data_IF_275538907656
#
_entry.id   IF_275538907656
#
_cell.length_a   1.000
_cell.length_b   1.000
_cell.length_c   1.000
_cell.angle_alpha   90.00
_cell.angle_beta   90.00
_cell.angle_gamma   90.00
#
_symmetry.space_group_name_H-M   'P 1'
#
loop_
_entity.id
_entity.type
_entity.pdbx_description
1 polymer ?
#
# COMPACT_ATOMS: atom_id res chain seq x y z
N UNK A 1 -54.78 -27.56 5.38
CA UNK A 1 -53.73 -26.59 6.43
C UNK A 1 -52.51 -26.36 6.26
N UNK A 2 -52.07 -25.51 5.39
CA UNK A 2 -50.61 -25.59 4.42
C UNK A 2 -49.66 -24.90 5.76
N UNK A 3 -48.46 -25.70 6.40
CA UNK A 3 -47.69 -24.92 7.20
C UNK A 3 -46.72 -24.13 6.28
N UNK A 4 -46.75 -22.96 6.29
CA UNK A 4 -45.30 -22.28 5.83
C UNK A 4 -43.93 -22.63 6.25
N UNK A 5 -43.32 -23.04 5.23
CA UNK A 5 -41.74 -23.48 5.29
C UNK A 5 -41.13 -21.84 5.93
N UNK A 6 -40.73 -21.54 6.90
CA UNK A 6 -40.26 -20.70 7.19
C UNK A 6 -38.35 -20.84 6.87
N UNK A 7 -38.24 -20.32 5.56
CA UNK A 7 -36.69 -20.24 5.19
C UNK A 7 -36.51 -19.21 5.81
N UNK A 8 -35.51 -19.81 6.75
CA UNK A 8 -34.64 -19.31 8.08
C UNK A 8 -33.82 -18.01 7.17
N UNK A 9 -33.78 -16.58 7.59
CA UNK A 9 -33.35 -15.56 6.73
C UNK A 9 -31.58 -15.91 6.94
N UNK A 10 -30.78 -16.27 5.60
CA UNK A 10 -29.40 -16.16 5.70
C UNK A 10 -28.92 -15.25 6.59
N UNK A 11 -28.27 -15.76 7.31
CA UNK A 11 -27.37 -14.41 8.34
C UNK A 11 -26.45 -13.66 7.49
N UNK A 12 -26.86 -12.73 6.91
CA UNK A 12 -26.06 -12.05 5.96
C UNK A 12 -25.28 -11.27 6.87
N UNK A 13 -23.86 -12.00 6.97
CA UNK A 13 -22.62 -11.63 8.17
C UNK A 13 -22.85 -9.80 7.89
N UNK A 14 -22.96 -9.15 9.56
CA UNK A 14 -23.01 -7.45 9.04
C UNK A 14 -21.55 -7.27 8.73
N UNK A 15 -21.40 -6.21 7.80
CA UNK A 15 -19.83 -5.88 7.17
C UNK A 15 -19.45 -5.09 8.51
N UNK A 16 -18.37 -4.49 8.19
CA UNK A 16 -17.86 -3.91 9.77
C UNK A 16 -17.83 -2.59 8.39
N UNK A 17 -17.71 -1.05 9.45
CA UNK A 17 -17.18 -0.22 8.86
C UNK A 17 -15.70 -0.18 8.77
N UNK A 18 -14.76 1.04 7.90
CA UNK A 18 -13.51 0.93 7.58
C UNK A 18 -13.14 1.59 9.19
N UNK A 19 -13.52 2.47 9.80
CA UNK A 19 -12.92 2.39 11.24
C UNK A 19 -13.18 1.45 12.21
N UNK A 20 -14.27 0.63 12.26
CA UNK A 20 -14.38 -0.69 12.78
C UNK A 20 -13.19 -1.97 12.74
N UNK A 21 -13.10 -1.87 11.19
CA UNK A 21 -12.17 -2.73 9.86
C UNK A 21 -11.04 -2.63 10.71
N UNK A 22 -10.84 -1.28 10.77
CA UNK A 22 -8.59 -0.97 10.94
C UNK A 22 -8.56 -1.55 13.06
N UNK A 23 -9.72 -0.68 13.50
CA UNK A 23 -9.49 -0.71 15.23
C UNK A 23 -9.80 -2.84 15.14
N UNK A 24 -10.26 -3.68 14.63
CA UNK A 24 -9.92 -4.47 14.81
C UNK A 24 -9.02 -5.19 14.53
N UNK A 25 -8.16 -4.86 13.40
CA UNK A 25 -6.85 -5.49 12.68
C UNK A 25 -5.56 -4.94 13.35
N UNK A 26 -5.73 -3.96 13.70
CA UNK A 26 -4.67 -2.98 14.27
C UNK A 26 -4.44 -2.59 15.43
N UNK A 27 -5.92 -2.46 16.34
CA UNK A 27 -6.61 -2.35 17.62
C UNK A 27 -6.00 -0.60 17.87
N UNK A 28 -5.61 -0.10 16.63
CA UNK A 28 -6.25 1.01 16.45
C UNK A 28 -7.38 2.17 16.14
N UNK A 29 -7.68 2.99 17.52
CA UNK A 29 -8.64 3.96 16.67
C UNK A 29 -8.60 5.17 15.98
N UNK A 30 -8.70 4.52 14.99
CA UNK A 30 -8.95 5.42 13.61
C UNK A 30 -9.75 7.04 13.56
N UNK A 31 -10.40 7.21 14.44
CA UNK A 31 -11.40 8.25 14.69
C UNK A 31 -10.26 9.39 15.57
N UNK A 32 -9.20 9.05 16.38
CA UNK A 32 -8.43 9.66 16.81
C UNK A 32 -6.88 10.12 15.69
N UNK A 33 -6.71 9.41 14.96
CA UNK A 33 -6.14 9.99 13.81
C UNK A 33 -6.27 10.23 12.65
N UNK A 34 -6.62 11.56 12.62
CA UNK A 34 -7.20 11.88 11.00
C UNK A 34 -6.03 11.35 10.01
N UNK A 35 -5.11 11.91 9.75
CA UNK A 35 -4.13 11.76 8.73
C UNK A 35 -4.01 10.26 8.32
N UNK A 36 -4.46 9.12 9.18
CA UNK A 36 -4.33 7.76 8.68
C UNK A 36 -5.80 7.36 8.64
N UNK A 37 -6.78 7.78 8.91
CA UNK A 37 -7.87 7.89 8.52
C UNK A 37 -8.23 8.34 7.13
N UNK A 38 -7.83 9.70 6.40
CA UNK A 38 -7.87 10.18 5.38
C UNK A 38 -6.70 9.28 4.36
N UNK A 39 -5.71 8.87 4.79
CA UNK A 39 -4.80 7.76 4.12
C UNK A 39 -5.69 6.68 3.63
N UNK A 40 -6.32 5.68 4.92
CA UNK A 40 -6.63 4.83 4.52
C UNK A 40 -8.47 5.11 3.67
N UNK A 41 -9.06 5.66 3.71
CA UNK A 41 -10.07 6.39 3.06
C UNK A 41 -9.55 6.28 1.30
N UNK A 42 -8.60 7.03 1.12
CA UNK A 42 -7.89 7.21 -0.63
C UNK A 42 -7.60 5.68 -0.85
N UNK A 43 -6.39 4.64 -0.04
CA UNK A 43 -6.70 3.64 -0.29
C UNK A 43 -7.36 2.73 -0.70
N UNK A 44 -8.68 3.03 0.13
CA UNK A 44 -9.62 1.59 -0.26
C UNK A 44 -10.55 2.15 -1.03
N UNK A 45 -10.58 3.85 -1.38
CA UNK A 45 -11.87 4.19 -2.31
C UNK A 45 -10.80 3.43 -3.65
N UNK A 46 -9.56 3.79 -4.10
CA UNK A 46 -8.93 3.42 -4.82
C UNK A 46 -9.01 1.61 -5.21
N UNK A 47 -8.93 0.75 -4.31
CA UNK A 47 -8.80 -0.49 -4.45
C UNK A 47 -10.59 -1.16 -4.58
N UNK A 48 -10.85 0.02 -3.79
CA UNK A 48 -13.00 -0.17 -4.20
C UNK A 48 -12.74 -0.31 -5.71
N UNK A 49 -12.64 0.70 -6.15
CA UNK A 49 -12.92 1.12 -8.19
C UNK A 49 -12.34 0.17 -8.74
N UNK A 50 -10.91 -0.14 -8.24
CA UNK A 50 -10.25 -1.52 -9.06
C UNK A 50 -11.14 -3.03 -8.44
N UNK A 51 -11.77 -3.11 -8.12
CA UNK A 51 -12.54 -4.11 -7.74
C UNK A 51 -11.18 -5.09 -6.45
N UNK A 52 -10.51 -4.38 -6.23
CA UNK A 52 -9.64 -5.22 -4.72
C UNK A 52 -10.21 -5.78 -4.03
N UNK A 53 -11.34 -4.86 -3.50
CA UNK A 53 -11.78 -4.64 -2.16
C UNK A 53 -13.48 -4.63 -2.75
N UNK A 54 -14.66 -5.08 -2.00
CA UNK A 54 -15.71 -4.67 -2.33
C UNK A 54 -16.70 -4.03 -1.19
N UNK A 55 -16.46 -2.85 -1.38
CA UNK A 55 -17.42 -1.88 -0.53
C UNK A 55 -18.87 -2.38 -0.72
N UNK A 56 -19.71 -3.06 0.55
CA UNK A 56 -20.89 -3.13 0.18
C UNK A 56 -22.09 -1.56 1.20
N UNK A 57 -22.99 -1.14 0.03
CA UNK A 57 -23.62 -0.29 0.54
C UNK A 57 -24.78 -0.53 1.55
N UNK A 58 -25.04 -0.13 2.40
CA UNK A 58 -26.12 -0.82 3.67
C UNK A 58 -27.09 0.76 3.92
N UNK A 59 -27.93 0.46 3.75
CA UNK A 59 -29.22 1.58 4.03
C UNK A 59 -29.81 1.69 5.43
N UNK A 60 -28.81 2.75 6.24
CA UNK A 60 -29.28 2.64 7.95
C UNK A 60 -30.89 3.19 7.78
N UNK A 61 -32.09 3.24 6.72
CA UNK A 61 -33.22 3.87 6.95
C UNK A 61 -33.95 3.75 5.92
N UNK A 62 -34.81 3.00 6.72
CA UNK A 62 -36.27 2.24 5.66
C UNK A 62 -37.05 3.92 5.08
N UNK A 63 -36.37 4.97 5.04
CA UNK A 63 -36.69 6.53 4.71
C UNK A 63 -36.23 6.39 3.12
N UNK A 64 -37.13 6.94 2.25
CA UNK A 64 -36.30 7.51 0.76
C UNK A 64 -35.67 8.64 1.14
N UNK A 65 -33.90 8.08 0.75
CA UNK A 65 -33.05 9.16 1.07
C UNK A 65 -32.06 8.88 2.70
N UNK A 66 -32.41 7.63 3.26
CA UNK A 66 -31.63 7.23 4.14
C UNK A 66 -30.10 7.86 4.13
N UNK A 67 -29.50 7.90 5.07
CA UNK A 67 -28.35 7.96 5.60
C UNK A 67 -27.42 6.38 4.73
N UNK A 68 -26.40 6.47 3.73
CA UNK A 68 -25.77 5.29 3.50
C UNK A 68 -24.68 4.84 4.51
N UNK A 69 -24.52 3.75 4.52
CA UNK A 69 -23.06 3.49 5.29
C UNK A 69 -22.50 2.18 4.47
N UNK A 70 -21.16 2.25 3.86
CA UNK A 70 -20.64 1.84 3.40
C UNK A 70 -19.64 0.36 4.20
N UNK A 71 -19.85 -0.64 4.23
CA UNK A 71 -19.46 -1.67 5.19
C UNK A 71 -18.60 -2.54 4.21
N UNK A 72 -17.53 -2.96 4.77
CA UNK A 72 -16.42 -4.16 4.18
C UNK A 72 -17.11 -5.43 4.53
N UNK A 73 -17.04 -6.25 4.09
CA UNK A 73 -17.46 -8.15 4.19
C UNK A 73 -16.12 -8.23 4.76
N UNK A 74 -16.00 -9.44 5.79
CA UNK A 74 -15.60 -10.12 6.16
C UNK A 74 -14.56 -10.61 5.63
N UNK A 75 -14.65 -11.09 4.43
CA UNK A 75 -13.75 -11.75 3.55
C UNK A 75 -12.89 -10.80 2.98
N UNK A 76 -12.84 -10.14 3.13
CA UNK A 76 -12.07 -8.80 2.54
C UNK A 76 -10.96 -7.82 3.84
N UNK A 77 -11.61 -8.22 4.93
CA UNK A 77 -10.34 -8.29 5.97
C UNK A 77 -8.95 -8.36 6.10
N UNK A 78 -8.83 -9.22 5.36
CA UNK A 78 -7.11 -9.55 4.65
C UNK A 78 -6.76 -9.08 3.83
N UNK A 79 -7.60 -8.45 2.57
CA UNK A 79 -6.78 -7.88 1.74
C UNK A 79 -6.80 -5.92 2.20
N UNK A 80 -7.82 -5.57 2.57
CA UNK A 80 -7.40 -4.30 3.72
C UNK A 80 -6.02 -4.28 4.89
N UNK A 81 -5.95 -5.88 5.45
CA UNK A 81 -4.59 -5.51 6.49
C UNK A 81 -3.22 -5.85 5.28
N UNK A 82 -3.53 -6.16 4.26
CA UNK A 82 -1.95 -6.56 3.74
C UNK A 82 -2.06 -4.97 2.75
N UNK A 83 -3.10 -4.10 2.47
CA UNK A 83 -3.30 -3.28 1.47
C UNK A 83 -2.83 -1.82 2.42
N UNK A 84 -3.16 -1.81 3.95
CA UNK A 84 -2.54 -0.85 5.19
C UNK A 84 -0.94 -0.87 5.10
N UNK A 85 -0.30 -2.00 4.80
CA UNK A 85 0.74 -2.64 5.38
C UNK A 85 1.64 -2.05 4.81
N UNK A 86 1.18 -2.49 3.42
CA UNK A 86 2.08 -2.21 2.12
C UNK A 86 1.98 -0.89 1.75
N UNK A 87 0.82 0.35 1.62
CA UNK A 87 0.55 1.64 1.99
C UNK A 87 1.65 2.30 2.80
N UNK A 88 1.89 1.41 4.64
CA UNK A 88 2.36 2.54 4.96
C UNK A 88 4.28 1.89 4.41
N UNK A 89 4.59 0.77 3.78
CA UNK A 89 6.08 0.42 3.17
C UNK A 89 5.86 1.43 1.62
N UNK A 90 5.28 1.57 1.07
CA UNK A 90 5.34 1.60 -0.24
C UNK A 90 4.65 3.22 -0.68
N UNK A 91 4.08 3.61 -0.21
CA UNK A 91 3.34 4.99 0.76
C UNK A 91 2.27 5.20 -0.60
N UNK A 92 2.20 4.46 -1.62
CA UNK A 92 1.11 5.63 -2.96
C UNK A 92 0.14 4.34 -2.99
N UNK A 93 -1.70 4.60 -2.93
CA UNK A 93 -2.30 3.55 -3.11
C UNK A 93 -2.28 2.90 -4.74
N UNK A 94 -2.05 3.88 -5.91
CA UNK A 94 -1.61 3.36 -7.04
C UNK A 94 -0.64 2.10 -6.97
N UNK A 95 0.50 2.18 -6.45
CA UNK A 95 1.80 0.96 -6.41
C UNK A 95 1.01 0.07 -5.17
N UNK A 96 0.26 0.30 -4.78
CA UNK A 96 -0.39 -0.84 -3.71
C UNK A 96 -1.24 -1.37 -4.20
N UNK A 97 -1.72 -1.36 -5.72
CA UNK A 97 -2.58 -1.74 -6.56
C UNK A 97 -2.16 -2.45 -6.98
N UNK A 98 -1.21 -2.08 -7.79
CA UNK A 98 -0.13 -2.98 -8.59
C UNK A 98 0.77 -3.75 -7.94
N UNK A 99 1.06 -4.02 -6.71
CA UNK A 99 1.62 -4.69 -5.82
C UNK A 99 0.33 -6.22 -5.80
N UNK A 100 -0.69 -5.88 -5.46
CA UNK A 100 -2.30 -7.25 -5.55
C UNK A 100 -2.17 -7.53 -7.36
N UNK A 101 -1.76 -6.86 -8.40
CA UNK A 101 -2.34 -7.03 -9.43
C UNK A 101 -1.14 -7.96 -10.39
N UNK A 102 -0.06 -7.20 -10.12
CA UNK A 102 1.01 -7.76 -11.04
C UNK A 102 2.28 -8.70 -9.92
N UNK A 103 2.58 -9.80 -10.11
CA UNK A 103 3.64 -10.08 -9.55
C UNK A 103 4.55 -9.86 -9.64
N UNK A 104 5.06 -10.03 -11.11
CA UNK A 104 6.39 -9.40 -11.31
C UNK A 104 6.51 -8.20 -10.14
N UNK A 105 5.93 -7.20 -10.60
CA UNK A 105 5.94 -5.82 -10.11
C UNK A 105 6.29 -6.07 -8.43
N UNK A 106 5.40 -6.53 -8.37
CA UNK A 106 5.30 -7.12 -6.35
C UNK A 106 6.98 -7.87 -6.16
N UNK A 107 7.49 -8.87 -6.62
CA UNK A 107 8.99 -9.30 -6.70
C UNK A 107 9.66 -8.10 -6.81
N UNK A 108 9.88 -7.28 -7.66
CA UNK A 108 10.29 -6.12 -7.89
C UNK A 108 10.48 -5.41 -7.24
N UNK A 109 9.35 -4.90 -6.15
CA UNK A 109 9.35 -3.88 -5.27
C UNK A 109 9.71 -4.96 -3.80
N UNK A 110 9.14 -6.33 -3.90
CA UNK A 110 10.06 -6.83 -2.44
C UNK A 110 11.18 -6.91 -2.26
N UNK A 111 12.43 -7.27 -3.80
CA UNK A 111 13.68 -7.26 -3.47
C UNK A 111 14.35 -5.66 -3.38
N UNK A 112 13.58 -4.65 -3.97
CA UNK A 112 13.90 -3.10 -3.49
C UNK A 112 13.75 -2.62 -2.08
N UNK A 113 12.71 -3.25 -1.27
CA UNK A 113 12.66 -3.30 -0.11
C UNK A 113 13.34 -3.62 0.75
N UNK A 114 13.78 -5.19 0.50
CA UNK A 114 14.61 -5.67 1.21
C UNK A 114 15.97 -5.13 1.42
N UNK A 115 16.40 -4.48 0.07
CA UNK A 115 17.97 -3.93 -0.27
C UNK A 115 17.51 -2.57 0.73
N UNK A 116 16.50 -1.66 1.00
CA UNK A 116 16.52 -0.51 1.68
C UNK A 116 16.60 -0.72 3.15
N UNK A 117 15.50 -1.69 3.43
CA UNK A 117 15.25 -1.81 5.04
C UNK A 117 15.84 -2.89 5.79
N UNK A 118 16.32 -3.96 5.19
CA UNK A 118 17.83 -4.34 5.94
C UNK A 118 19.30 -4.03 6.36
N UNK A 119 19.60 -3.11 5.10
CA UNK A 119 20.96 -2.49 5.45
C UNK A 119 20.60 -1.19 6.11
N UNK A 120 19.34 -1.02 6.69
CA UNK A 120 19.27 0.04 7.69
C UNK A 120 18.24 0.01 9.08
N UNK A 121 18.42 -0.57 9.72
CA UNK A 121 18.06 -1.41 11.17
C UNK A 121 17.21 -0.19 11.67
N UNK A 122 17.38 0.68 11.28
CA UNK A 122 16.42 1.79 12.56
C UNK A 122 16.63 2.85 11.74
N UNK A 123 15.24 3.49 11.18
CA UNK A 123 15.33 4.86 10.67
C UNK A 123 13.90 5.23 11.08
N UNK A 124 13.59 6.41 11.40
CA UNK A 124 12.43 7.51 11.55
C UNK A 124 11.89 7.10 12.89
N UNK A 125 12.75 6.95 14.08
CA UNK A 125 11.95 6.10 15.27
C UNK A 125 10.71 5.02 15.26
N UNK A 126 10.71 5.09 14.20
CA UNK A 126 9.89 3.60 13.79
C UNK A 126 10.13 2.17 14.19
N UNK A 127 9.55 1.40 15.22
CA UNK A 127 10.74 -0.05 15.63
C UNK A 127 9.87 -0.80 14.42
N UNK A 128 10.75 -1.22 13.53
CA UNK A 128 10.72 -2.76 12.60
C UNK A 128 10.72 -4.14 13.70
N UNK A 129 10.08 -4.69 13.13
CA UNK A 129 9.97 -6.26 13.35
C UNK A 129 10.88 -7.35 12.69
N UNK A 130 12.19 -7.02 12.75
CA UNK A 130 13.07 -7.88 11.48
C UNK A 130 12.32 -9.10 11.72
N UNK A 131 11.78 -10.10 11.81
CA UNK A 131 11.31 -11.16 11.17
C UNK A 131 9.93 -10.95 10.89
N UNK A 132 9.22 -10.44 11.30
CA UNK A 132 7.97 -9.87 10.91
C UNK A 132 8.52 -9.00 9.28
N UNK A 133 9.18 -8.59 9.15
CA UNK A 133 9.63 -8.09 8.01
C UNK A 133 10.02 -8.83 7.11
N UNK A 134 11.24 -9.78 7.35
CA UNK A 134 11.58 -10.69 6.48
C UNK A 134 10.64 -11.76 5.82
N UNK A 135 9.55 -12.16 6.94
CA UNK A 135 8.34 -12.74 6.38
C UNK A 135 7.74 -12.55 5.45
N UNK A 136 7.52 -10.81 5.63
CA UNK A 136 6.48 -10.39 4.68
C UNK A 136 7.24 -10.02 2.98
N UNK A 137 8.59 -9.80 3.46
CA UNK A 137 9.57 -9.56 1.69
C UNK A 137 9.22 -10.98 1.22
N UNK A 138 9.64 -12.47 1.75
CA UNK A 138 9.31 -13.30 1.03
C UNK A 138 8.04 -13.76 0.71
N UNK A 139 7.00 -13.34 1.86
CA UNK A 139 5.41 -13.84 0.89
C UNK A 139 5.73 -12.59 -0.56
N UNK A 140 5.74 -10.93 -0.66
CA UNK A 140 5.75 -10.64 -1.49
C UNK A 140 6.61 -11.49 -2.73
N UNK A 141 7.41 -12.04 -2.34
CA UNK A 141 8.53 -12.46 -3.71
C UNK A 141 7.42 -14.18 -4.33
N UNK A 142 6.53 -14.34 -3.20
CA UNK A 142 5.36 -15.70 -3.31
C UNK A 142 5.10 -15.17 -4.24
N UNK A 143 3.75 -16.27 -4.84
CA UNK A 143 2.64 -16.72 -5.89
C UNK A 143 1.78 -16.10 -4.78
N UNK A 144 1.34 -16.26 -3.57
CA UNK A 144 0.43 -15.54 -2.86
C UNK A 144 -0.35 -15.10 -3.53
N UNK A 145 -1.93 -14.99 -3.34
CA UNK A 145 -3.12 -13.96 -3.01
C UNK A 145 -3.06 -13.04 -1.99
N UNK A 146 -3.16 -12.16 -2.31
CA UNK A 146 -2.83 -11.23 -1.10
C UNK A 146 -3.92 -10.99 -0.59
N UNK A 147 -4.58 -11.32 -1.09
CA UNK A 147 -6.59 -11.19 -0.60
C UNK A 147 -6.90 -11.97 0.16
N UNK A 148 -6.45 -13.32 0.23
CA UNK A 148 -6.68 -14.70 0.90
C UNK A 148 -5.85 -14.71 1.80
N UNK A 149 -4.34 -14.78 1.96
CA UNK A 149 -2.92 -14.92 2.50
C UNK A 149 -2.85 -13.56 3.37
N UNK A 150 -2.62 -13.71 4.74
CA UNK A 150 -2.51 -12.37 5.45
C UNK A 150 -0.79 -11.97 5.05
N UNK A 151 -0.32 -10.85 5.40
CA UNK A 151 0.98 -10.53 5.53
C UNK A 151 1.28 -10.27 6.34
N UNK A 152 2.55 -10.62 7.16
CA UNK A 152 3.00 -9.81 8.58
C UNK A 152 2.96 -8.70 8.78
N UNK A 153 2.66 -8.24 10.13
CA UNK A 153 3.24 -6.44 9.98
C UNK A 153 4.19 -6.52 10.70
N UNK A 154 5.30 -5.67 10.32
CA UNK A 154 6.51 -5.63 10.15
C UNK A 154 6.52 -4.14 11.63
N UNK A 155 5.61 -3.84 11.53
CA UNK A 155 4.81 -2.27 12.92
C UNK A 155 4.64 -3.03 13.91
N UNK A 156 4.95 -2.40 14.70
CA UNK A 156 4.80 -1.95 16.44
C UNK A 156 2.91 -2.46 16.24
N UNK A 157 2.25 -3.01 16.87
CA UNK A 157 0.56 -3.30 16.65
C UNK A 157 -0.18 -2.42 16.98
N UNK A 158 0.29 -0.73 17.32
CA UNK A 158 -0.33 0.08 17.65
C UNK A 158 0.33 1.45 17.04
N UNK A 159 1.20 1.13 15.85
CA UNK A 159 1.78 2.14 15.42
C UNK A 159 2.06 1.90 13.67
N UNK A 160 1.22 2.89 13.02
CA UNK A 160 1.57 2.67 11.23
C UNK A 160 2.66 3.96 10.70
N UNK A 161 3.02 3.74 9.50
CA UNK A 161 3.86 4.50 9.17
C UNK A 161 3.14 5.98 8.84
N UNK A 162 2.04 5.83 8.56
CA UNK A 162 0.76 7.26 8.18
C UNK A 162 0.21 7.76 9.53
N UNK A 163 0.67 7.32 10.67
CA UNK A 163 0.79 8.03 12.01
C UNK A 163 1.66 8.83 12.21
N UNK A 164 2.96 9.13 11.85
CA UNK A 164 3.97 9.66 12.23
C UNK A 164 5.35 9.52 11.16
N UNK A 165 4.64 9.15 10.24
CA UNK A 165 5.49 10.08 8.53
C UNK A 165 4.51 10.81 8.03
N UNK A 166 3.96 11.86 8.46
CA UNK A 166 3.31 12.88 7.53
C UNK A 166 3.95 13.70 6.79
N UNK A 167 5.07 14.39 7.06
CA UNK A 167 5.91 15.12 6.59
C UNK A 167 6.43 13.94 5.08
N UNK A 168 6.53 12.51 4.70
CA UNK A 168 6.96 12.02 4.06
C UNK A 168 5.40 10.76 3.79
N UNK A 169 4.60 11.83 3.40
CA UNK A 169 3.21 11.00 2.60
C UNK A 169 2.74 9.54 3.59
N UNK A 170 3.44 9.52 5.23
CA UNK A 170 2.83 8.13 5.19
C UNK A 170 4.20 7.05 5.33
N UNK A 171 4.73 7.40 4.37
CA UNK A 171 5.17 5.97 3.60
C UNK A 171 6.74 6.19 4.16
N UNK A 172 7.00 4.70 4.46
CA UNK A 172 8.40 4.71 5.06
C UNK A 172 9.71 4.66 4.30
N UNK A 173 9.44 4.01 3.00
CA UNK A 173 10.49 4.02 2.27
C UNK A 173 11.15 5.73 1.52
N UNK A 174 9.80 6.41 1.72
CA UNK A 174 10.19 7.90 1.34
C UNK A 174 10.74 8.74 2.37
N UNK A 175 10.35 8.07 3.48
CA UNK A 175 11.00 8.52 4.90
C UNK A 175 12.61 8.53 4.99
N UNK A 176 13.17 7.34 4.52
CA UNK A 176 14.65 6.48 4.72
C UNK A 176 15.02 7.36 3.61
N UNK A 177 14.70 7.49 2.50
CA UNK A 177 15.29 7.85 1.32
C UNK A 177 15.65 9.63 1.24
N UNK A 178 14.76 10.53 2.18
CA UNK A 178 15.03 11.57 2.74
C UNK A 178 16.05 11.71 4.02
N UNK A 179 15.47 10.75 5.08
CA UNK A 179 16.73 10.86 5.85
C UNK A 179 18.26 10.98 5.40
N UNK A 180 18.50 9.60 4.10
CA UNK A 180 19.92 9.21 3.92
C UNK A 180 20.01 10.45 2.54
N UNK A 181 18.97 10.90 1.77
CA UNK A 181 19.65 12.22 1.26
C UNK A 181 19.98 13.38 2.00
N UNK A 182 19.88 13.66 2.88
CA UNK A 182 20.88 14.44 4.01
C UNK A 182 22.31 14.05 3.91
N UNK A 183 22.59 12.95 3.61
CA UNK A 183 23.94 12.29 3.53
C UNK A 183 24.54 11.93 2.27
N UNK A 184 24.22 12.22 1.05
CA UNK A 184 25.14 12.33 -0.38
C UNK A 184 23.98 12.28 -1.55
N UNK A 185 24.87 12.97 -2.25
CA UNK A 185 24.61 13.32 -3.74
C UNK A 185 23.49 12.08 -4.63
N UNK A 186 23.90 10.95 -4.42
CA UNK A 186 22.73 9.99 -4.35
C UNK A 186 21.88 10.52 -4.50
N UNK A 187 20.94 11.44 -4.04
CA UNK A 187 19.04 11.30 -3.17
C UNK A 187 18.59 12.11 -4.16
N UNK A 188 18.65 12.43 -4.98
CA UNK A 188 17.48 13.69 -5.89
C UNK A 188 16.93 12.67 -6.47
N UNK A 189 17.62 11.82 -6.92
CA UNK A 189 17.38 10.64 -8.27
C UNK A 189 16.15 9.91 -7.29
N UNK A 190 16.55 9.13 -5.98
CA UNK A 190 15.62 8.13 -5.16
C UNK A 190 14.24 9.25 -4.51
N UNK A 191 14.48 10.24 -4.24
CA UNK A 191 13.82 11.41 -3.89
C UNK A 191 12.34 11.84 -4.61
N UNK A 192 12.66 11.84 -5.96
CA UNK A 192 11.68 11.93 -7.17
C UNK A 192 11.25 10.66 -7.62
N UNK A 193 12.07 9.66 -7.25
CA UNK A 193 11.19 8.59 -7.93
C UNK A 193 10.14 8.03 -6.94
N UNK A 194 10.08 8.40 -5.43
CA UNK A 194 9.35 7.85 -4.16
C UNK A 194 8.43 8.90 -4.01
N UNK A 195 8.60 9.94 -4.62
CA UNK A 195 7.65 11.03 -4.92
C UNK A 195 6.75 10.87 -6.10
N UNK A 196 7.08 9.83 -7.01
CA UNK A 196 5.96 9.44 -8.09
C UNK A 196 6.41 10.54 -9.11
N UNK A 197 7.77 11.14 -9.32
CA UNK A 197 7.76 12.22 -10.63
C UNK A 197 8.96 11.30 -10.95
N UNK A 198 8.46 10.62 -11.81
CA UNK A 198 9.21 9.42 -12.66
C UNK A 198 10.31 10.36 -13.78
N UNK A 199 9.71 11.33 -14.18
CA UNK A 199 10.65 12.01 -15.17
C UNK A 199 11.83 12.81 -14.92
N UNK A 200 11.53 13.36 -13.48
CA UNK A 200 12.67 13.99 -12.65
C UNK A 200 13.79 12.95 -12.00
N UNK A 201 13.27 11.59 -11.82
CA UNK A 201 13.94 10.61 -10.89
C UNK A 201 14.71 10.13 -12.11
N UNK A 202 14.01 9.82 -13.65
CA UNK A 202 14.97 9.69 -14.47
C UNK A 202 16.22 10.66 -15.18
N UNK A 203 15.93 11.73 -15.10
CA UNK A 203 17.03 12.88 -15.38
C UNK A 203 17.49 12.41 -14.36
N UNK A 204 17.69 12.57 -12.64
CA UNK A 204 18.51 12.52 -11.62
C UNK A 204 19.35 11.23 -11.91
N UNK A 205 18.79 9.99 -12.12
CA UNK A 205 19.50 8.78 -12.48
C UNK A 205 20.23 8.49 -13.54
N UNK A 206 20.12 9.52 -14.75
CA UNK A 206 21.30 9.72 -16.10
C UNK A 206 22.36 10.41 -15.41
N UNK A 207 22.04 11.74 -14.54
CA UNK A 207 23.05 12.24 -14.02
C UNK A 207 23.60 12.17 -12.81
N UNK A 208 23.55 10.77 -12.58
CA UNK A 208 24.00 9.90 -11.57
C UNK A 208 25.70 9.16 -11.62
N UNK A 209 26.60 9.56 -11.30
CA UNK A 209 27.77 8.46 -11.25
C UNK A 209 27.97 7.90 -9.95
N UNK A 210 28.31 7.06 -9.69
CA UNK A 210 28.37 6.33 -8.51
C UNK A 210 29.02 5.01 -8.74
N UNK A 211 29.73 4.60 -7.37
CA UNK A 211 30.30 2.96 -7.65
C UNK A 211 29.74 2.62 -6.64
N UNK A 212 28.55 3.01 -6.22
CA UNK A 212 27.86 2.43 -4.91
C UNK A 212 26.74 1.09 -5.58
N UNK A 213 26.89 0.25 -5.52
CA UNK A 213 26.21 -1.24 -6.23
C UNK A 213 24.74 -0.88 -5.65
N UNK A 214 24.12 -0.33 -4.56
CA UNK A 214 23.02 -0.16 -4.32
C UNK A 214 22.40 0.85 -5.47
N UNK A 215 23.09 2.33 -5.29
CA UNK A 215 22.35 3.40 -6.28
C UNK A 215 22.81 2.97 -7.51
N UNK A 216 23.37 2.02 -8.21
CA UNK A 216 23.50 1.47 -9.62
C UNK A 216 21.81 0.37 -9.64
N UNK A 217 22.10 0.03 -9.01
CA UNK A 217 20.70 -1.25 -9.21
C UNK A 217 19.26 -0.22 -8.76
N UNK A 218 19.43 1.03 -8.53
CA UNK A 218 18.32 2.29 -8.22
C UNK A 218 18.30 2.87 -9.32
N UNK A 219 19.36 3.15 -10.11
CA UNK A 219 19.62 3.54 -11.37
C UNK A 219 19.42 3.32 -12.52
N UNK A 220 19.05 1.78 -12.68
CA UNK A 220 18.65 0.66 -13.58
C UNK A 220 16.98 0.13 -13.49
N UNK A 221 16.64 0.32 -12.28
CA UNK A 221 15.18 0.40 -12.60
C UNK A 221 14.18 1.33 -12.55
N UNK A 222 14.88 3.17 -12.30
CA UNK A 222 14.61 3.98 -12.74
C UNK A 222 14.30 3.97 -14.39
N UNK A 223 15.36 3.96 -14.73
CA UNK A 223 15.75 3.89 -16.32
C UNK A 223 14.56 3.11 -17.05
N UNK A 224 14.50 1.51 -16.64
CA UNK A 224 13.60 0.88 -16.83
C UNK A 224 12.08 1.08 -17.14
N UNK A 225 11.72 2.05 -15.59
CA UNK A 225 10.35 2.10 -15.42
C UNK A 225 10.13 2.91 -16.47
N UNK A 226 11.09 4.41 -16.40
CA UNK A 226 10.91 4.88 -17.16
C UNK A 226 10.71 4.95 -19.08
N UNK A 227 11.46 3.98 -19.47
CA UNK A 227 11.31 3.29 -20.77
C UNK A 227 9.95 2.51 -20.60
N UNK A 228 9.81 1.87 -19.67
CA UNK A 228 8.15 0.90 -20.25
C UNK A 228 6.79 1.86 -19.70
N UNK A 229 7.14 3.08 -18.97
CA UNK A 229 5.85 4.47 -19.64
C UNK A 229 6.06 4.77 -20.79
N UNK A 230 7.10 5.17 -20.98
CA UNK A 230 7.42 6.00 -22.22
C UNK A 230 7.22 5.04 -23.72
N UNK A 231 6.66 4.01 -23.44
CA UNK A 231 6.52 3.10 -24.95
C UNK A 231 4.93 2.53 -24.81
N UNK A 232 4.87 2.82 -23.63
CA UNK A 232 3.14 2.53 -23.70
C UNK A 232 2.61 3.63 -24.24
N UNK A 233 2.92 5.14 -23.52
CA UNK A 233 2.50 6.42 -24.28
C UNK A 233 2.71 6.31 -26.08
N UNK A 234 3.72 6.21 -26.26
CA UNK A 234 4.26 5.69 -27.50
C UNK A 234 3.27 4.99 -28.38
N UNK A 235 2.88 3.68 -27.61
CA UNK A 235 1.68 2.64 -28.49
C UNK A 235 0.33 3.64 -27.94
N UNK A 236 -0.20 4.16 -27.13
CA UNK A 236 -1.33 4.97 -27.34
C UNK A 236 -1.31 6.33 -28.12
N UNK A 237 -0.48 6.69 -28.68
CA UNK A 237 -0.61 7.31 -29.36
C UNK A 237 -0.55 7.07 -30.62
N UNK A 238 -0.03 5.79 -31.19
CA UNK A 238 -0.32 4.90 -32.31
C UNK A 238 -1.83 4.44 -32.60
N UNK A 239 -2.41 4.52 -31.45
CA UNK A 239 -3.69 3.95 -31.72
C UNK A 239 -5.11 5.13 -32.00
N UNK A 240 -4.12 6.48 -31.71
CA UNK A 240 -5.08 7.76 -31.81
C UNK A 240 -5.94 8.01 -33.48
#
# INVERSE_FOLDING_TARGET
MSTPCWQLPVAVEQGLTLPQAVERLFGIPVARHPVLRNAVNTLVKALSQAKVLQLQEEEISYVTNGRKRWTLPRSDLVGLSNAIVLHGIFGEPKTVLRLFEQPKVRREHADWARSLLLERQSVASLGLINQELLRLLDLLESDVDLKQVRLPNPFDNNTLPQMGLDDYGGNLLRALACQTAALSLGDSMMAHYLNGELEQAHSAALALNTQNPLLLQYRQMILRRYEEARAFDELLDTWR
#
